data_IF_268723971093
#
_entry.id   IF_268723971093
#
_cell.length_a   1.000
_cell.length_b   1.000
_cell.length_c   1.000
_cell.angle_alpha   90.00
_cell.angle_beta   90.00
_cell.angle_gamma   90.00
#
_symmetry.space_group_name_H-M   'P 1'
#
loop_
_entity.id
_entity.type
_entity.pdbx_description
1 polymer ?
#
# COMPACT_ATOMS: atom_id res chain seq x y z
N UNK A 1 -19.48 -0.38 7.15
CA UNK A 1 -20.89 0.32 6.42
C UNK A 1 -20.85 2.05 7.16
N UNK A 2 -20.85 2.83 6.64
CA UNK A 2 -20.58 4.28 7.04
C UNK A 2 -19.71 4.94 7.15
N UNK A 3 -18.75 4.87 6.73
CA UNK A 3 -17.65 6.45 6.85
C UNK A 3 -17.09 6.93 5.78
N UNK A 4 -17.60 6.28 4.46
CA UNK A 4 -17.19 7.13 3.06
C UNK A 4 -18.41 7.76 2.14
N UNK A 5 -19.75 7.81 2.51
CA UNK A 5 -20.37 8.44 2.15
C UNK A 5 -20.13 10.31 1.98
N UNK A 6 -19.87 10.74 2.70
CA UNK A 6 -19.80 12.27 2.94
C UNK A 6 -19.12 13.50 2.04
N UNK A 7 -18.70 12.75 0.69
CA UNK A 7 -18.03 13.03 0.04
C UNK A 7 -18.96 13.20 -1.43
N UNK A 8 -20.12 14.13 -1.32
CA UNK A 8 -20.81 14.02 -3.05
C UNK A 8 -21.81 15.92 -2.41
N UNK A 9 -21.24 16.84 -3.12
CA UNK A 9 -22.03 18.43 -3.15
C UNK A 9 -23.93 17.90 -3.55
N UNK A 10 -24.31 18.41 -2.99
CA UNK A 10 -26.20 18.07 -3.32
C UNK A 10 -25.85 19.02 -4.17
N UNK A 11 -27.35 18.24 -5.41
CA UNK A 11 -27.15 18.92 -6.56
C UNK A 11 -28.44 19.53 -7.01
N UNK A 12 -28.74 20.92 -5.83
CA UNK A 12 -30.10 21.52 -6.58
C UNK A 12 -29.29 22.67 -6.54
N UNK A 13 -29.62 23.43 -7.46
CA UNK A 13 -29.49 24.65 -9.20
C UNK A 13 -29.72 24.56 -10.14
N UNK A 14 -30.93 25.12 -10.43
CA UNK A 14 -31.15 25.26 -11.83
C UNK A 14 -30.86 25.28 -13.02
N UNK A 15 -31.44 25.04 -14.04
CA UNK A 15 -30.90 25.19 -15.65
C UNK A 15 -30.96 26.54 -16.12
N UNK A 16 -29.70 26.80 -16.01
CA UNK A 16 -29.91 28.04 -17.43
C UNK A 16 -28.91 27.96 -18.65
N UNK A 17 -28.82 27.90 -19.66
CA UNK A 17 -28.36 27.13 -21.12
C UNK A 17 -26.91 27.13 -21.55
N UNK A 18 -26.67 26.72 -22.12
CA UNK A 18 -25.89 26.34 -23.41
C UNK A 18 -24.14 27.18 -22.98
N UNK A 19 -23.46 26.01 -22.65
CA UNK A 19 -21.70 26.19 -22.54
C UNK A 19 -21.37 24.88 -23.22
N UNK A 20 -20.55 24.86 -23.91
CA UNK A 20 -19.99 23.09 -24.89
C UNK A 20 -18.64 23.23 -23.76
N UNK A 21 -18.79 24.14 -23.09
CA UNK A 21 -17.14 23.53 -21.93
C UNK A 21 -18.25 22.51 -20.95
N UNK A 22 -19.55 22.94 -20.45
CA UNK A 22 -19.96 22.26 -19.32
C UNK A 22 -20.08 20.78 -19.99
N UNK A 23 -20.96 20.99 -21.73
CA UNK A 23 -21.01 19.35 -22.00
C UNK A 23 -19.66 18.31 -22.37
N UNK A 24 -18.52 18.80 -22.39
CA UNK A 24 -17.21 18.55 -22.35
C UNK A 24 -16.70 18.11 -21.03
N UNK A 25 -16.97 19.04 -20.32
CA UNK A 25 -17.00 18.09 -18.81
C UNK A 25 -17.62 17.18 -18.64
N UNK A 26 -18.96 17.23 -18.57
CA UNK A 26 -19.81 16.20 -18.15
C UNK A 26 -19.16 14.76 -18.97
N UNK A 27 -19.08 14.76 -20.06
CA UNK A 27 -18.04 13.98 -21.09
C UNK A 27 -16.93 13.70 -20.64
N UNK A 28 -15.77 14.23 -19.99
CA UNK A 28 -14.86 14.18 -19.06
C UNK A 28 -14.78 13.78 -18.20
N UNK A 29 -16.12 13.81 -17.44
CA UNK A 29 -16.55 13.04 -15.78
C UNK A 29 -17.02 11.71 -16.10
N UNK A 30 -18.05 11.47 -17.72
CA UNK A 30 -18.50 10.18 -17.21
C UNK A 30 -17.34 9.52 -18.05
N UNK A 31 -16.61 9.56 -18.68
CA UNK A 31 -15.58 8.58 -19.55
C UNK A 31 -14.50 8.00 -18.70
N UNK A 32 -14.43 9.21 -17.66
CA UNK A 32 -13.75 8.59 -16.51
C UNK A 32 -14.11 7.97 -15.31
N UNK A 33 -15.69 8.05 -15.46
CA UNK A 33 -16.26 7.23 -14.35
C UNK A 33 -16.46 5.99 -15.20
N UNK A 34 -16.89 5.89 -16.38
CA UNK A 34 -16.49 4.90 -16.84
C UNK A 34 -15.54 3.67 -17.09
N UNK A 35 -14.49 4.59 -17.45
CA UNK A 35 -12.84 3.97 -17.16
C UNK A 35 -12.85 3.26 -15.04
N UNK A 36 -13.32 4.04 -14.20
CA UNK A 36 -13.29 3.79 -12.88
C UNK A 36 -13.85 2.53 -12.76
N UNK A 37 -15.53 2.58 -13.44
CA UNK A 37 -16.06 1.30 -13.17
C UNK A 37 -15.29 0.13 -13.97
N UNK A 38 -14.90 0.47 -14.93
CA UNK A 38 -14.55 -0.64 -15.49
C UNK A 38 -13.31 -1.29 -14.96
N UNK A 39 -12.37 -0.61 -14.47
CA UNK A 39 -11.47 -0.54 -13.47
C UNK A 39 -11.76 -1.63 -12.05
N UNK A 40 -12.63 -0.73 -11.50
CA UNK A 40 -13.44 -1.60 -10.50
C UNK A 40 -13.50 -2.97 -10.61
N UNK A 41 -14.61 -3.38 -11.40
CA UNK A 41 -15.47 -4.49 -12.03
C UNK A 41 -14.37 -5.31 -12.13
N UNK A 42 -13.25 -4.87 -13.04
CA UNK A 42 -11.97 -5.87 -13.00
C UNK A 42 -11.58 -6.12 -11.97
N UNK A 43 -11.22 -5.67 -10.95
CA UNK A 43 -10.10 -5.76 -9.79
C UNK A 43 -11.48 -6.62 -8.95
N UNK A 44 -12.52 -6.45 -8.87
CA UNK A 44 -13.41 -7.45 -8.06
C UNK A 44 -13.78 -8.29 -8.58
N UNK A 45 -13.46 -8.96 -9.69
CA UNK A 45 -13.36 -9.86 -10.83
C UNK A 45 -11.89 -11.07 -10.25
N UNK A 46 -11.12 -10.20 -10.45
CA UNK A 46 -9.51 -10.94 -10.10
C UNK A 46 -9.07 -11.43 -8.38
N UNK A 47 -9.96 -10.74 -7.74
CA UNK A 47 -9.69 -10.98 -6.04
C UNK A 47 -10.36 -11.94 -5.65
N UNK A 48 -9.44 -13.31 -5.74
CA UNK A 48 -10.50 -14.60 -5.25
C UNK A 48 -10.88 -15.19 -4.00
N UNK A 49 -9.95 -14.14 -2.96
CA UNK A 49 -9.70 -14.84 -1.82
C UNK A 49 -9.52 -13.51 -0.94
N UNK A 50 -10.63 -13.18 0.13
CA UNK A 50 -10.02 -12.60 1.62
C UNK A 50 -9.55 -13.02 2.69
N UNK A 51 -8.72 -12.84 2.79
CA UNK A 51 -7.96 -13.94 4.16
C UNK A 51 -7.95 -13.36 5.53
N UNK A 52 -7.24 -13.46 6.51
CA UNK A 52 -6.78 -12.96 7.53
C UNK A 52 -5.36 -13.72 7.23
N UNK A 53 -4.57 -12.61 7.98
CA UNK A 53 -2.67 -12.52 7.63
C UNK A 53 -2.34 -11.98 8.80
N UNK A 54 -1.15 -13.17 9.73
CA UNK A 54 -0.47 -11.87 11.09
C UNK A 54 1.34 -12.67 10.08
N UNK A 55 1.66 -11.15 10.03
CA UNK A 55 2.86 -11.34 9.56
C UNK A 55 3.97 -11.59 10.18
N UNK A 56 3.90 -11.89 11.74
CA UNK A 56 4.56 -11.91 12.73
C UNK A 56 5.07 -14.15 12.88
N UNK A 57 3.93 -14.84 12.47
CA UNK A 57 3.34 -15.90 12.29
C UNK A 57 5.00 -16.46 11.23
N UNK A 58 5.10 -18.03 11.22
CA UNK A 58 5.95 -18.35 10.38
C UNK A 58 4.84 -18.80 9.05
N UNK A 59 3.74 -19.16 8.74
CA UNK A 59 2.84 -19.05 7.86
C UNK A 59 2.15 -17.87 8.11
N UNK A 60 2.21 -16.96 7.36
CA UNK A 60 1.63 -15.69 7.61
C UNK A 60 -0.14 -15.73 7.25
N UNK A 61 -0.68 -16.63 6.78
CA UNK A 61 -1.66 -17.07 6.44
C UNK A 61 -2.38 -18.37 7.02
N UNK A 62 -1.65 -18.74 7.98
CA UNK A 62 -2.46 -19.46 8.91
C UNK A 62 -3.72 -19.72 9.45
N UNK A 63 -4.63 -20.65 9.26
CA UNK A 63 -4.24 -21.96 8.84
C UNK A 63 -4.52 -22.30 7.51
N UNK A 64 -4.99 -21.36 6.44
CA UNK A 64 -4.59 -22.17 4.73
C UNK A 64 -3.07 -22.03 4.47
N UNK A 65 -2.90 -23.21 3.28
CA UNK A 65 -1.56 -23.12 3.15
C UNK A 65 -2.39 -22.34 1.50
N UNK A 66 -1.50 -21.64 1.09
CA UNK A 66 -1.58 -21.87 -0.47
C UNK A 66 -0.33 -21.92 -1.62
N UNK A 67 -0.91 -22.10 -2.68
CA UNK A 67 0.81 -22.01 -3.46
C UNK A 67 1.19 -20.54 -3.13
N UNK A 68 2.76 -21.00 -3.48
CA UNK A 68 3.13 -19.56 -3.61
C UNK A 68 2.93 -18.78 -4.96
N UNK A 69 3.03 -17.44 -4.47
CA UNK A 69 2.65 -16.11 -5.30
C UNK A 69 3.84 -15.71 -5.88
N UNK A 70 3.29 -15.37 -7.43
CA UNK A 70 4.65 -15.06 -8.21
C UNK A 70 5.22 -13.30 -7.93
N UNK A 71 3.79 -12.65 -7.40
CA UNK A 71 4.06 -11.60 -6.81
C UNK A 71 3.68 -11.24 -5.06
N UNK A 72 4.49 -10.70 -4.35
CA UNK A 72 3.73 -10.25 -3.28
C UNK A 72 3.82 -8.21 -2.97
N UNK A 73 2.59 -8.21 -2.77
CA UNK A 73 2.65 -6.48 -2.41
C UNK A 73 2.31 -6.29 -0.72
N UNK A 74 2.94 -5.62 -0.57
CA UNK A 74 2.50 -4.79 1.31
C UNK A 74 2.98 -3.11 1.05
N UNK A 75 1.75 -2.95 1.19
CA UNK A 75 1.47 -1.00 1.14
C UNK A 75 1.47 -0.78 2.88
N UNK A 76 2.62 0.28 3.42
CA UNK A 76 2.10 1.19 4.65
C UNK A 76 1.61 -0.16 5.94
N UNK A 77 2.17 -1.21 5.71
CA UNK A 77 1.78 -1.94 6.91
C UNK A 77 3.12 -2.82 7.98
N UNK A 78 4.27 -3.21 7.30
CA UNK A 78 5.56 -3.81 8.04
C UNK A 78 5.90 -2.45 8.67
N UNK A 79 5.90 -1.44 8.80
CA UNK A 79 6.35 -0.21 9.60
C UNK A 79 5.61 -0.39 10.98
N UNK A 80 4.20 -0.51 10.63
CA UNK A 80 2.85 -0.81 11.59
C UNK A 80 2.92 -1.80 12.47
N UNK A 81 3.18 -2.53 12.35
CA UNK A 81 3.12 -4.04 12.46
C UNK A 81 4.22 -4.08 13.45
N UNK A 82 5.28 -3.93 13.08
CA UNK A 82 6.56 -4.36 13.66
C UNK A 82 7.24 -3.02 14.88
N UNK A 83 7.30 -3.81 15.85
CA UNK A 83 7.97 -3.16 17.17
C UNK A 83 9.34 -3.10 17.06
N UNK A 84 10.07 -3.49 16.29
CA UNK A 84 11.69 -2.81 16.30
C UNK A 84 12.25 -4.01 14.87
N UNK A 85 13.17 -3.33 14.67
CA UNK A 85 13.85 -4.08 13.14
C UNK A 85 14.35 -5.22 13.53
N UNK A 86 14.24 -5.74 14.25
CA UNK A 86 14.59 -7.85 14.46
C UNK A 86 13.47 -8.20 13.85
N UNK A 87 11.98 -7.39 14.31
CA UNK A 87 10.79 -8.01 14.16
C UNK A 87 11.11 -7.45 12.77
N UNK A 88 10.70 -6.35 12.22
CA UNK A 88 10.87 -5.88 10.63
C UNK A 88 11.05 -7.23 9.71
N UNK A 89 12.64 -7.24 10.08
CA UNK A 89 13.72 -8.82 9.40
C UNK A 89 12.65 -10.20 9.54
N UNK A 90 12.45 -10.68 10.95
CA UNK A 90 11.37 -11.58 10.85
C UNK A 90 10.39 -11.94 10.12
N UNK A 91 9.42 -10.56 10.03
CA UNK A 91 8.18 -10.38 9.10
C UNK A 91 8.84 -10.51 7.71
N UNK A 92 9.76 -9.48 7.03
CA UNK A 92 10.20 -10.24 5.58
C UNK A 92 10.48 -11.82 5.40
N UNK A 93 10.98 -12.58 6.36
CA UNK A 93 11.42 -13.91 6.12
C UNK A 93 10.35 -14.67 6.14
N UNK A 94 8.96 -14.48 7.06
CA UNK A 94 8.06 -14.52 7.22
C UNK A 94 7.22 -14.96 5.89
N UNK A 95 7.10 -13.42 5.47
CA UNK A 95 6.41 -12.93 3.81
C UNK A 95 6.63 -13.68 2.76
N UNK A 96 8.24 -13.64 2.72
CA UNK A 96 8.90 -14.57 2.09
C UNK A 96 8.71 -15.99 1.37
N UNK A 97 8.34 -17.05 3.00
CA UNK A 97 7.51 -17.61 2.53
C UNK A 97 6.53 -18.09 1.36
N UNK A 98 5.55 -16.89 1.18
CA UNK A 98 4.53 -16.88 0.63
C UNK A 98 5.22 -16.68 -0.97
N UNK A 99 6.13 -16.49 -1.30
CA UNK A 99 6.88 -15.85 -2.28
C UNK A 99 7.83 -17.26 -2.92
N UNK A 100 7.18 -17.28 -4.43
CA UNK A 100 7.79 -18.37 -5.06
C UNK A 100 9.65 -17.74 -5.17
N UNK A 101 10.72 -18.79 -5.65
CA UNK A 101 11.75 -18.18 -5.70
C UNK A 101 11.73 -17.85 -7.03
N UNK A 102 12.34 -16.77 -7.20
CA UNK A 102 12.27 -15.76 -8.06
C UNK A 102 10.95 -14.80 -9.06
N UNK A 103 10.22 -14.88 -7.53
CA UNK A 103 9.21 -14.58 -7.64
C UNK A 103 9.59 -12.80 -7.03
N UNK A 104 8.54 -11.67 -7.37
CA UNK A 104 8.49 -9.90 -6.90
C UNK A 104 8.02 -9.90 -5.54
N UNK A 105 8.83 -9.08 -4.61
CA UNK A 105 7.98 -8.18 -3.54
C UNK A 105 8.14 -6.69 -4.03
N UNK A 106 6.67 -6.76 -3.65
CA UNK A 106 6.31 -5.11 -4.05
C UNK A 106 6.41 -4.45 -2.88
N UNK A 107 7.19 -3.26 -2.17
CA UNK A 107 6.85 -2.76 -0.92
C UNK A 107 6.59 -1.21 -1.24
N UNK A 108 5.64 -0.77 -0.57
CA UNK A 108 5.55 1.16 -0.19
C UNK A 108 5.19 0.86 1.08
N UNK A 109 5.55 2.15 1.82
CA UNK A 109 5.82 2.49 2.93
C UNK A 109 6.42 3.96 3.20
N UNK A 110 6.23 4.14 4.70
CA UNK A 110 7.00 6.02 4.98
C UNK A 110 8.33 5.39 5.53
N UNK A 111 9.16 6.64 5.28
CA UNK A 111 10.84 6.75 5.79
C UNK A 111 10.28 7.50 6.87
N UNK A 112 11.21 7.63 7.96
CA UNK A 112 11.24 8.65 9.37
C UNK A 112 10.02 8.62 9.94
N UNK A 113 8.65 8.06 9.77
CA UNK A 113 7.13 7.77 10.50
C UNK A 113 7.50 7.46 11.41
N UNK A 114 7.24 8.14 12.89
CA UNK A 114 7.39 7.40 14.25
C UNK A 114 5.09 7.30 14.28
N UNK A 115 5.11 8.03 13.58
CA UNK A 115 3.49 7.44 13.50
C UNK A 115 2.35 7.81 12.72
N UNK A 116 0.97 7.08 12.84
CA UNK A 116 0.17 8.28 12.00
C UNK A 116 -1.20 8.61 12.60
N UNK A 117 -2.39 9.22 12.36
CA UNK A 117 -3.58 8.95 12.95
C UNK A 117 -4.61 8.24 12.01
N UNK A 118 -5.57 7.75 12.95
CA UNK A 118 -6.87 7.22 12.30
C UNK A 118 -7.65 8.10 13.29
N UNK A 119 -8.62 9.47 12.22
CA UNK A 119 -9.28 9.92 13.23
C UNK A 119 -8.55 10.54 14.55
N UNK A 120 -9.12 9.97 16.20
CA UNK A 120 -8.45 11.14 17.37
C UNK A 120 -7.44 9.90 17.68
N UNK A 121 -7.23 8.86 17.07
CA UNK A 121 -6.78 7.71 17.32
C UNK A 121 -5.09 7.61 16.59
N UNK A 122 -3.99 7.42 17.79
CA UNK A 122 -2.58 7.76 17.24
C UNK A 122 -2.00 5.93 17.24
N UNK A 123 -1.21 5.84 16.10
CA UNK A 123 -0.84 4.20 16.21
C UNK A 123 0.94 4.54 15.64
N UNK A 124 1.40 3.41 16.56
CA UNK A 124 2.93 3.38 15.88
C UNK A 124 3.10 3.17 14.77
N UNK A 125 4.37 3.83 14.30
CA UNK A 125 5.54 3.17 13.29
C UNK A 125 6.59 3.02 13.87
N UNK A 126 7.45 2.00 13.01
CA UNK A 126 8.41 1.78 13.34
C UNK A 126 9.44 2.81 12.51
N UNK A 127 10.38 3.36 12.94
CA UNK A 127 10.50 4.81 12.16
C UNK A 127 11.83 3.77 11.01
N UNK A 128 11.79 4.05 10.05
CA UNK A 128 12.63 2.97 9.07
C UNK A 128 13.81 4.45 8.21
N UNK A 129 14.86 3.93 8.05
CA UNK A 129 15.82 4.36 7.08
C UNK A 129 15.97 3.60 5.53
N UNK A 130 16.05 4.24 4.68
CA UNK A 130 16.73 3.55 3.15
C UNK A 130 17.77 2.70 3.60
N UNK A 131 18.88 2.91 4.69
CA UNK A 131 19.65 2.07 5.00
C UNK A 131 19.37 0.63 5.04
N UNK A 132 18.35 1.17 6.20
CA UNK A 132 17.93 -0.22 6.83
C UNK A 132 17.01 -1.59 5.89
N UNK A 133 16.36 -0.52 4.84
CA UNK A 133 15.48 -1.47 4.47
C UNK A 133 16.22 -1.86 3.01
N UNK A 134 17.10 -1.29 2.69
CA UNK A 134 18.69 -2.04 1.91
C UNK A 134 19.03 -3.39 2.69
N UNK A 135 19.43 -3.62 3.95
CA UNK A 135 20.25 -4.23 4.53
C UNK A 135 18.89 -5.08 5.03
N UNK A 136 18.28 -4.80 5.52
CA UNK A 136 17.47 -5.68 5.80
C UNK A 136 16.89 -6.65 4.42
N UNK A 137 16.14 -6.33 3.72
CA UNK A 137 16.03 -6.93 2.01
C UNK A 137 17.03 -8.33 1.61
N UNK A 138 18.27 -7.39 1.98
CA UNK A 138 19.77 -7.99 1.30
C UNK A 138 19.83 -9.26 2.22
N UNK A 139 19.81 -8.94 3.69
CA UNK A 139 19.71 -9.92 4.92
C UNK A 139 18.60 -11.02 4.50
N UNK A 140 17.39 -10.50 4.05
CA UNK A 140 16.63 -12.09 3.76
C UNK A 140 16.30 -11.86 2.32
N UNK A 141 17.10 -12.61 2.01
CA UNK A 141 17.65 -13.30 0.21
C UNK A 141 16.72 -12.13 -1.30
N UNK A 142 16.54 -11.12 -0.64
CA UNK A 142 16.08 -10.33 -2.11
C UNK A 142 17.07 -9.20 -2.93
N UNK A 143 17.02 -9.26 -4.22
CA UNK A 143 17.76 -8.32 -4.49
C UNK A 143 17.58 -7.18 -5.41
N UNK A 144 17.58 -6.29 -4.78
CA UNK A 144 16.50 -4.73 -5.11
C UNK A 144 17.07 -4.60 -6.86
N UNK A 145 15.35 -4.59 -7.36
CA UNK A 145 15.58 -4.05 -8.65
C UNK A 145 15.37 -2.43 -8.79
N UNK A 146 14.27 -1.83 -8.46
CA UNK A 146 13.91 -0.36 -8.36
C UNK A 146 13.56 -0.21 -6.61
N UNK A 147 13.92 1.26 -6.41
CA UNK A 147 14.10 1.84 -5.03
C UNK A 147 14.10 3.16 -5.49
N UNK A 148 12.46 3.95 -5.52
CA UNK A 148 12.35 4.98 -5.70
C UNK A 148 11.74 5.62 -4.07
N UNK A 149 11.95 7.17 -3.63
CA UNK A 149 12.05 7.84 -2.68
C UNK A 149 11.11 8.94 -3.10
N UNK A 150 10.20 9.36 -3.00
CA UNK A 150 9.42 10.64 -3.14
C UNK A 150 9.32 11.24 -1.76
N UNK A 151 10.38 12.23 -1.50
CA UNK A 151 10.33 13.13 -0.44
C UNK A 151 8.91 13.95 0.16
N UNK A 152 9.28 14.29 1.31
CA UNK A 152 7.90 14.83 1.30
C UNK A 152 7.98 16.56 1.31
N UNK A 153 6.70 17.35 0.59
CA UNK A 153 7.57 18.22 0.07
C UNK A 153 6.85 19.48 0.72
N UNK A 154 5.85 19.31 1.75
CA UNK A 154 4.90 20.25 2.75
C UNK A 154 4.68 19.52 4.25
N UNK A 155 4.34 20.29 5.11
CA UNK A 155 4.30 20.11 6.59
C UNK A 155 2.82 19.99 6.42
N UNK A 156 1.87 20.26 5.33
CA UNK A 156 0.10 20.19 6.10
C UNK A 156 -0.29 19.10 6.64
N UNK A 157 0.43 17.66 6.92
CA UNK A 157 0.14 17.21 7.45
C UNK A 157 0.45 16.56 8.42
N UNK A 158 1.58 17.21 9.29
CA UNK A 158 2.26 17.11 10.39
C UNK A 158 1.44 16.44 11.44
N UNK A 159 0.26 16.66 11.57
CA UNK A 159 -0.67 16.58 12.73
C UNK A 159 -1.59 15.04 12.23
N UNK A 160 -1.45 14.57 11.13
CA UNK A 160 -1.43 12.93 11.23
C UNK A 160 -0.64 12.26 10.51
N UNK A 161 0.34 12.47 9.85
CA UNK A 161 1.66 11.64 10.23
C UNK A 161 3.04 12.75 10.10
N UNK A 162 3.87 12.11 10.72
CA UNK A 162 5.60 12.95 10.80
C UNK A 162 6.70 11.91 9.89
N UNK A 163 6.22 11.13 8.64
CA UNK A 163 6.93 10.71 7.53
C UNK A 163 7.84 11.73 6.87
N UNK A 164 8.97 11.87 6.80
CA UNK A 164 9.48 12.59 5.94
C UNK A 164 9.63 12.09 4.22
N UNK A 165 9.38 10.79 4.04
CA UNK A 165 9.10 10.21 2.34
C UNK A 165 8.51 9.36 2.77
N UNK A 166 8.07 8.80 1.31
CA UNK A 166 7.61 7.68 0.64
C UNK A 166 9.09 6.54 0.35
N UNK A 167 8.27 5.42 0.42
CA UNK A 167 9.46 4.38 -0.40
C UNK A 167 8.46 3.66 -1.19
N UNK A 168 9.20 2.79 -2.54
CA UNK A 168 8.64 2.46 -3.62
C UNK A 168 9.69 1.26 -3.69
N UNK A 169 9.56 0.26 -3.59
CA UNK A 169 10.94 -0.86 -3.93
C UNK A 169 10.35 -2.03 -4.55
N UNK A 170 10.71 -2.33 -5.55
CA UNK A 170 10.51 -3.69 -6.32
C UNK A 170 11.72 -4.58 -5.55
N UNK A 171 11.44 -5.95 -5.58
CA UNK A 171 12.32 -6.45 -4.93
C UNK A 171 12.80 -8.07 -5.68
N UNK A 172 13.60 -8.93 -5.68
CA UNK A 172 13.34 -10.14 -6.53
C UNK A 172 13.83 -11.12 -5.44
N UNK A 173 13.37 -12.11 -5.46
CA UNK A 173 13.68 -13.02 -4.39
C UNK A 173 15.00 -13.92 -5.10
N UNK A 174 16.04 -14.48 -4.72
CA UNK A 174 17.07 -14.85 -5.23
C UNK A 174 17.32 -16.05 -4.97
N UNK A 175 16.99 -16.62 -4.16
CA UNK A 175 17.00 -17.94 -3.18
C UNK A 175 15.97 -18.55 -2.24
N UNK A 176 15.46 -20.13 -2.53
CA UNK A 176 14.74 -20.31 -1.29
C UNK A 176 15.42 -20.00 0.53
N UNK A 177 14.90 -18.98 0.93
CA UNK A 177 15.66 -18.89 2.46
C UNK A 177 14.98 -20.17 3.26
#
# INVERSE_FOLDING_TARGET
AQCWQSILPSSEGKMLQEDTGYMLSMRMHALFWQKWTEKEGKLRRVINHIQKCDVHKSNPLDPEVFPPADCLVSSFCLETVCKDQSSYRAALRNISSLLKPGGHLVLSGDLGTSFYMVGPKKFFCLVLTEEFLRGALSATGFAIQEFDVLSRDDDTMQEICDFSGMYFIVARKEKAI
#
